data_IF_667796580935
#
_entry.id   IF_667796580935
#
_cell.length_a   1.000
_cell.length_b   1.000
_cell.length_c   1.000
_cell.angle_alpha   90.00
_cell.angle_beta   90.00
_cell.angle_gamma   90.00
#
_symmetry.space_group_name_H-M   'P 1'
#
loop_
_entity.id
_entity.type
_entity.pdbx_description
1 polymer ?
#
# COMPACT_ATOMS: atom_id res chain seq x y z
N UNK A 1 -51.24 35.86 4.32
CA UNK A 1 -50.33 34.20 4.16
C UNK A 1 -49.84 33.72 2.82
N UNK A 2 -48.63 34.37 2.61
CA UNK A 2 -47.96 33.75 1.38
C UNK A 2 -47.23 32.80 1.26
N UNK A 3 -47.46 31.82 0.58
CA UNK A 3 -46.86 30.56 0.94
C UNK A 3 -45.71 30.57 -0.30
N UNK A 4 -44.38 29.82 0.81
CA UNK A 4 -42.58 29.94 0.72
C UNK A 4 -43.18 29.13 -1.25
N UNK A 5 -42.28 29.57 -2.34
CA UNK A 5 -42.02 29.21 -3.75
C UNK A 5 -41.16 27.80 -3.32
N UNK A 6 -41.17 26.67 -3.67
CA UNK A 6 -40.98 25.63 -3.87
C UNK A 6 -38.94 25.88 -4.20
N UNK A 7 -38.37 25.88 -3.62
CA UNK A 7 -36.39 25.98 -4.15
C UNK A 7 -36.44 24.70 -5.28
N UNK A 8 -36.68 25.06 -6.56
CA UNK A 8 -35.89 23.80 -7.28
C UNK A 8 -34.58 23.98 -7.54
N UNK A 9 -34.14 23.04 -6.70
CA UNK A 9 -32.23 22.60 -6.65
C UNK A 9 -32.35 21.07 -7.15
N UNK A 10 -32.80 21.65 -8.57
CA UNK A 10 -32.16 20.17 -9.70
C UNK A 10 -30.46 20.64 -9.64
N UNK A 11 -30.54 19.50 -8.97
CA UNK A 11 -29.11 18.47 -8.59
C UNK A 11 -29.02 17.67 -10.00
N UNK A 12 -28.19 17.95 -10.85
CA UNK A 12 -27.67 17.64 -12.24
C UNK A 12 -26.97 16.27 -11.68
N UNK A 13 -28.08 14.86 -11.34
CA UNK A 13 -27.77 14.02 -11.36
C UNK A 13 -27.06 13.33 -13.01
N UNK A 14 -25.36 13.71 -12.22
CA UNK A 14 -24.11 13.21 -13.30
C UNK A 14 -24.24 11.61 -13.46
N UNK A 15 -25.29 11.10 -14.42
CA UNK A 15 -25.45 9.75 -14.72
C UNK A 15 -24.33 9.55 -14.91
N UNK A 16 -23.65 8.54 -13.75
CA UNK A 16 -21.99 7.85 -14.36
C UNK A 16 -21.61 6.79 -15.60
N UNK A 17 -21.35 7.12 -16.55
CA UNK A 17 -21.29 6.61 -17.81
C UNK A 17 -21.09 4.70 -18.05
N UNK A 18 -22.08 4.28 -18.41
CA UNK A 18 -21.91 2.70 -18.60
C UNK A 18 -20.57 1.97 -18.56
N UNK A 19 -20.82 0.84 -17.34
CA UNK A 19 -19.31 -0.01 -17.50
C UNK A 19 -19.55 -0.30 -19.00
N UNK A 20 -18.46 -0.28 -20.12
CA UNK A 20 -18.13 -1.19 -20.66
C UNK A 20 -17.18 -2.04 -20.94
N UNK A 21 -16.39 -1.91 -19.86
CA UNK A 21 -15.03 -3.06 -20.03
C UNK A 21 -14.62 -3.13 -18.56
N UNK A 22 -14.37 -4.36 -18.31
CA UNK A 22 -13.41 -4.81 -17.04
C UNK A 22 -12.42 -5.09 -17.54
N UNK A 23 -11.39 -4.24 -16.61
CA UNK A 23 -9.79 -4.30 -16.75
C UNK A 23 -8.96 -5.30 -15.47
N UNK A 24 -8.42 -6.21 -16.10
CA UNK A 24 -7.57 -6.25 -14.41
C UNK A 24 -6.29 -6.15 -14.74
N UNK A 25 -5.65 -5.44 -13.33
CA UNK A 25 -4.63 -4.82 -12.88
C UNK A 25 -3.89 -6.14 -11.79
N UNK A 26 -3.12 -6.65 -12.07
CA UNK A 26 -2.32 -7.30 -11.06
C UNK A 26 -1.04 -6.74 -10.72
N UNK A 27 -0.97 -6.29 -9.48
CA UNK A 27 0.08 -5.79 -8.89
C UNK A 27 0.96 -6.63 -7.59
N UNK A 28 2.12 -6.52 -7.18
CA UNK A 28 2.57 -6.63 -6.14
C UNK A 28 3.40 -5.74 -5.30
N UNK A 29 3.64 -5.97 -3.67
CA UNK A 29 3.99 -4.81 -3.12
C UNK A 29 4.22 -5.70 -1.90
N UNK A 30 4.98 -4.77 -0.54
CA UNK A 30 5.87 -5.59 0.88
C UNK A 30 5.33 -4.61 1.66
N UNK A 31 5.49 -5.05 2.98
CA UNK A 31 5.56 -4.93 3.82
C UNK A 31 6.33 -4.95 4.39
N UNK A 32 7.13 -3.99 4.89
CA UNK A 32 8.81 -3.68 4.54
C UNK A 32 9.20 -3.39 7.05
N UNK A 33 10.12 -4.32 6.87
CA UNK A 33 10.17 -4.00 8.19
C UNK A 33 11.37 -4.20 8.63
N UNK A 34 12.13 -3.48 9.96
CA UNK A 34 13.55 -3.70 10.30
C UNK A 34 13.43 -3.94 11.88
N UNK A 35 14.19 -4.18 12.55
CA UNK A 35 14.91 -4.56 13.58
C UNK A 35 15.84 -2.93 14.25
N UNK A 36 15.42 -2.10 15.12
CA UNK A 36 16.79 -0.83 15.41
C UNK A 36 17.93 -1.83 15.56
N UNK A 37 17.60 -2.31 17.04
CA UNK A 37 18.71 -3.59 17.57
C UNK A 37 18.65 -4.83 17.58
N UNK A 38 19.59 -5.59 16.89
CA UNK A 38 19.58 -6.95 17.86
C UNK A 38 18.63 -7.30 18.66
N UNK A 39 18.77 -6.92 20.24
CA UNK A 39 18.52 -6.64 21.24
C UNK A 39 17.80 -6.03 21.86
N UNK A 40 17.09 -5.43 20.88
CA UNK A 40 15.55 -4.23 21.28
C UNK A 40 14.06 -5.06 20.40
N UNK A 41 13.46 -5.95 20.85
CA UNK A 41 12.08 -5.85 20.58
C UNK A 41 11.15 -5.05 19.55
N UNK A 42 12.02 -4.08 19.32
CA UNK A 42 11.22 -2.79 18.20
C UNK A 42 11.39 -3.06 17.53
N UNK A 43 9.95 -3.25 16.42
CA UNK A 43 10.34 -3.54 14.73
C UNK A 43 9.84 -2.13 14.22
N UNK A 44 10.42 -1.82 13.44
CA UNK A 44 9.44 -0.46 12.76
C UNK A 44 9.01 -1.35 11.45
N UNK A 45 8.31 -0.52 10.78
CA UNK A 45 7.32 -0.99 9.34
C UNK A 45 7.90 0.71 8.79
N UNK A 46 8.69 0.42 7.72
CA UNK A 46 8.20 1.27 6.21
C UNK A 46 7.40 1.84 5.81
N UNK A 47 6.71 3.18 6.02
CA UNK A 47 5.45 3.33 4.65
C UNK A 47 5.61 4.25 4.18
N UNK A 48 4.76 4.54 3.17
CA UNK A 48 4.81 6.17 2.28
C UNK A 48 3.91 6.71 2.36
N UNK A 49 3.71 7.63 1.64
CA UNK A 49 2.21 8.56 1.44
C UNK A 49 1.97 9.14 0.18
N UNK A 50 1.07 8.82 -0.15
CA UNK A 50 0.71 9.12 -1.30
C UNK A 50 0.36 10.54 -1.67
N UNK A 51 0.15 11.28 -2.86
CA UNK A 51 0.01 12.54 -3.37
C UNK A 51 -0.92 13.35 -2.33
N UNK A 52 -2.03 12.06 -2.00
CA UNK A 52 -2.70 12.82 -1.03
C UNK A 52 -2.78 12.52 0.53
N UNK A 53 -1.08 12.41 0.76
CA UNK A 53 -0.69 12.26 2.29
C UNK A 53 -1.11 11.12 2.78
N UNK A 54 -1.77 10.18 2.30
CA UNK A 54 -2.33 8.62 3.18
C UNK A 54 -1.22 7.73 3.30
N UNK A 55 -1.09 7.06 3.92
CA UNK A 55 -0.28 5.85 4.30
C UNK A 55 -0.75 4.42 3.92
N UNK A 56 0.59 4.55 3.00
CA UNK A 56 0.23 3.44 2.41
C UNK A 56 1.87 2.42 2.49
N UNK A 57 1.78 0.92 1.81
CA UNK A 57 2.95 0.63 1.47
C UNK A 57 3.52 0.32 0.02
N UNK A 58 4.71 0.17 -0.47
CA UNK A 58 5.32 0.45 -2.00
C UNK A 58 4.61 -0.95 -2.56
N UNK A 59 3.91 -0.88 -3.58
CA UNK A 59 3.37 -1.46 -4.97
C UNK A 59 3.23 -1.27 -6.28
N UNK A 60 3.53 -2.14 -7.33
CA UNK A 60 2.96 -1.49 -8.42
C UNK A 60 2.59 -2.62 -9.42
N UNK A 61 2.41 -2.78 -10.90
CA UNK A 61 1.92 -3.23 -11.58
C UNK A 61 2.87 -4.46 -12.04
N UNK A 62 3.10 -5.51 -12.13
CA UNK A 62 3.94 -6.80 -12.26
C UNK A 62 3.85 -6.52 -13.65
N UNK A 63 5.07 -6.71 -14.11
CA UNK A 63 5.80 -6.38 -15.69
C UNK A 63 5.65 -7.76 -16.32
N UNK A 64 5.60 -7.71 -17.40
CA UNK A 64 5.88 -9.06 -18.59
C UNK A 64 7.16 -9.94 -17.70
N UNK A 65 7.20 -11.00 -17.57
CA UNK A 65 8.10 -11.50 -17.30
C UNK A 65 8.85 -11.65 -15.54
N UNK A 66 8.23 -10.99 -14.71
CA UNK A 66 8.08 -11.03 -13.63
C UNK A 66 6.92 -11.71 -12.91
N UNK A 67 7.54 -12.67 -12.01
CA UNK A 67 6.76 -12.88 -10.64
C UNK A 67 6.50 -12.03 -9.80
N UNK A 68 5.15 -11.71 -8.89
CA UNK A 68 4.91 -10.73 -7.92
C UNK A 68 5.85 -10.48 -6.67
N UNK A 69 6.77 -11.78 -6.84
CA UNK A 69 7.93 -12.15 -5.56
C UNK A 69 8.91 -10.75 -6.32
N UNK A 70 9.07 -10.65 -7.10
CA UNK A 70 10.22 -9.81 -8.38
C UNK A 70 9.71 -8.29 -8.52
N UNK A 71 8.12 -8.25 -8.87
CA UNK A 71 7.62 -7.33 -8.68
C UNK A 71 7.36 -6.93 -7.37
N UNK A 72 7.32 -7.13 -6.41
CA UNK A 72 7.20 -6.65 -4.74
C UNK A 72 9.13 -6.08 -4.36
N UNK A 73 9.84 -6.69 -4.42
CA UNK A 73 11.32 -6.64 -4.53
C UNK A 73 11.43 -5.18 -5.78
N UNK A 74 11.75 -4.89 -6.99
CA UNK A 74 11.47 -3.75 -7.75
C UNK A 74 11.31 -3.09 -6.87
N UNK A 75 9.20 -2.63 -6.92
CA UNK A 75 8.62 -1.87 -6.21
C UNK A 75 9.43 -1.20 -4.74
N UNK A 76 9.55 -2.06 -3.85
CA UNK A 76 10.10 -1.46 -2.72
C UNK A 76 11.12 -0.41 -2.83
N UNK A 77 12.54 -1.43 -3.99
CA UNK A 77 13.57 -0.30 -4.33
C UNK A 77 13.68 0.40 -5.05
N UNK A 78 12.48 0.55 -5.73
CA UNK A 78 12.38 2.62 -6.79
C UNK A 78 11.10 3.21 -5.83
N UNK A 79 10.75 2.60 -5.34
CA UNK A 79 9.48 3.73 -4.68
C UNK A 79 10.15 3.97 -2.84
N UNK A 80 11.28 3.75 -2.30
CA UNK A 80 11.78 3.42 -0.60
C UNK A 80 13.26 4.16 -1.09
N UNK A 81 14.01 3.70 -2.29
CA UNK A 81 15.23 3.65 -2.12
C UNK A 81 16.35 2.66 -1.41
N UNK A 82 15.74 1.45 -0.45
CA UNK A 82 16.54 0.30 -0.14
C UNK A 82 16.91 -0.36 -1.30
N UNK A 83 18.16 -0.36 -1.02
CA UNK A 83 19.15 -1.25 -1.52
C UNK A 83 19.08 -2.76 -1.09
N UNK A 84 19.19 -2.91 0.31
CA UNK A 84 19.27 -4.30 0.98
C UNK A 84 18.35 -4.47 1.40
N UNK A 85 17.39 -5.67 0.82
CA UNK A 85 16.51 -6.03 1.74
C UNK A 85 16.53 -7.93 0.69
N UNK A 86 15.44 -8.34 1.90
CA UNK A 86 15.51 -9.84 1.79
C UNK A 86 13.83 -9.86 1.46
N UNK A 87 13.37 -10.29 0.33
CA UNK A 87 11.74 -10.90 0.71
C UNK A 87 11.45 -12.33 1.14
N UNK A 88 10.86 -12.29 2.30
CA UNK A 88 10.26 -12.76 2.92
C UNK A 88 9.16 -14.22 2.59
N UNK A 89 8.20 -14.34 3.61
CA UNK A 89 6.63 -15.05 3.49
C UNK A 89 6.05 -14.12 2.39
N UNK A 90 4.85 -15.03 1.55
CA UNK A 90 3.39 -13.84 1.12
C UNK A 90 2.88 -14.00 1.89
N UNK A 91 2.33 -12.97 2.45
CA UNK A 91 1.21 -12.60 3.37
C UNK A 91 -0.46 -12.55 3.05
N UNK A 92 -0.19 -12.61 2.14
CA UNK A 92 -1.97 -12.37 1.22
C UNK A 92 -2.14 -11.45 0.14
N UNK A 93 -3.43 -11.60 -0.28
CA UNK A 93 -3.91 -10.65 -1.41
C UNK A 93 -5.14 -9.38 -1.27
N UNK A 94 -4.86 -8.27 -1.52
CA UNK A 94 -5.65 -7.41 -1.66
C UNK A 94 -6.40 -6.79 -2.48
N UNK A 95 -7.78 -7.04 -2.66
CA UNK A 95 -8.67 -6.62 -4.14
C UNK A 95 -9.07 -5.46 -4.08
N UNK A 96 -8.77 -4.52 -4.99
CA UNK A 96 -9.26 -3.01 -4.72
C UNK A 96 -10.09 -3.02 -6.05
N UNK A 97 -11.46 -1.87 -6.13
CA UNK A 97 -12.09 -1.51 -7.15
C UNK A 97 -12.80 -0.37 -7.39
N UNK A 98 -12.07 -0.04 -8.47
CA UNK A 98 -12.81 1.40 -8.78
C UNK A 98 -12.68 1.94 -10.12
N UNK A 99 -13.63 3.17 -10.63
CA UNK A 99 -13.79 2.84 -11.88
C UNK A 99 -12.75 4.27 -12.59
N UNK A 100 -12.42 4.08 -13.71
CA UNK A 100 -11.85 4.48 -14.36
C UNK A 100 -12.14 5.18 -16.10
N UNK A 101 -13.16 6.08 -16.35
CA UNK A 101 -14.16 6.68 -16.71
C UNK A 101 -15.04 5.31 -17.23
N UNK A 102 -15.07 4.82 -18.25
CA UNK A 102 -15.93 3.49 -18.30
C UNK A 102 -15.60 2.07 -18.28
N UNK A 103 -14.22 2.27 -17.16
CA UNK A 103 -13.57 0.92 -17.25
C UNK A 103 -13.94 1.03 -15.48
N UNK A 104 -14.18 -0.44 -15.51
CA UNK A 104 -13.93 -0.86 -14.22
C UNK A 104 -13.21 -1.97 -13.71
N UNK A 105 -12.42 -0.99 -12.98
CA UNK A 105 -10.98 -1.71 -12.75
C UNK A 105 -10.78 -2.78 -11.47
N UNK A 106 -10.65 -4.25 -11.87
CA UNK A 106 -10.09 -4.80 -10.84
C UNK A 106 -8.69 -5.06 -10.43
N UNK A 107 -8.40 -4.24 -9.54
CA UNK A 107 -7.03 -4.53 -9.08
C UNK A 107 -6.49 -5.50 -8.28
N UNK A 108 -5.66 -6.72 -7.65
CA UNK A 108 -5.24 -7.64 -7.27
C UNK A 108 -4.18 -7.04 -6.66
N UNK A 109 -3.42 -6.86 -5.28
CA UNK A 109 -2.16 -6.71 -4.98
C UNK A 109 -1.97 -8.23 -4.01
N UNK A 110 -0.82 -8.63 -4.38
CA UNK A 110 -0.47 -9.43 -4.17
C UNK A 110 0.76 -8.66 -2.96
N UNK A 111 0.73 -9.28 -1.42
CA UNK A 111 1.69 -8.97 -0.51
C UNK A 111 2.70 -9.33 0.06
N UNK A 112 3.88 -9.18 0.19
CA UNK A 112 4.96 -9.99 0.85
C UNK A 112 5.71 -9.16 1.73
N UNK A 113 5.92 -10.24 3.02
CA UNK A 113 7.01 -9.46 4.05
C UNK A 113 8.33 -9.57 3.36
N UNK A 114 8.69 -7.83 3.75
CA UNK A 114 10.08 -7.80 3.24
C UNK A 114 10.98 -7.12 4.52
N UNK A 115 12.46 -8.08 4.80
CA UNK A 115 13.17 -7.67 5.53
C UNK A 115 14.29 -6.80 5.02
N UNK A 116 14.40 -5.44 5.17
CA UNK A 116 15.19 -4.22 5.32
C UNK A 116 16.63 -4.65 6.10
N UNK A 117 17.85 -4.75 5.03
CA UNK A 117 19.03 -5.15 5.78
C UNK A 117 19.95 -4.02 5.50
N UNK A 118 20.92 -3.85 6.29
CA UNK A 118 22.45 -2.90 6.47
C UNK A 118 21.58 -1.93 6.48
N UNK A 119 22.27 -0.91 5.38
CA UNK A 119 22.04 1.06 6.13
C UNK A 119 20.49 1.02 5.43
N UNK A 120 19.52 0.58 6.32
CA UNK A 120 18.19 0.75 6.02
C UNK A 120 17.41 2.58 6.44
N UNK A 121 18.59 3.17 7.18
CA UNK A 121 18.16 4.72 6.88
C UNK A 121 17.75 5.73 5.85
N UNK A 122 18.52 5.25 5.06
CA UNK A 122 18.50 6.21 3.54
C UNK A 122 17.68 5.93 2.82
N UNK A 123 16.44 6.13 3.25
CA UNK A 123 15.52 6.15 2.26
C UNK A 123 14.53 7.71 1.92
N UNK A 124 14.36 7.32 0.42
CA UNK A 124 14.01 8.33 0.17
C UNK A 124 12.66 8.49 -0.70
N UNK A 125 11.45 9.24 -0.77
CA UNK A 125 10.23 8.95 -1.59
C UNK A 125 10.59 9.43 -2.44
N UNK A 126 9.82 9.44 -3.49
CA UNK A 126 9.86 9.34 -5.34
C UNK A 126 8.99 10.53 -5.61
N UNK A 127 9.04 11.25 -6.96
CA UNK A 127 8.50 12.46 -6.82
C UNK A 127 7.03 12.74 -6.57
N UNK A 128 6.41 11.41 -7.04
CA UNK A 128 4.54 11.19 -6.20
C UNK A 128 4.24 11.29 -5.23
N UNK A 129 4.97 11.21 -3.89
CA UNK A 129 4.58 10.96 -3.00
C UNK A 129 4.67 11.85 -1.88
N UNK A 130 4.02 12.49 -1.30
CA UNK A 130 4.84 13.25 0.11
C UNK A 130 5.62 13.27 0.87
N UNK A 131 5.87 11.55 1.39
CA UNK A 131 7.03 11.22 2.59
C UNK A 131 6.94 9.94 2.23
N UNK A 132 8.15 9.59 3.38
CA UNK A 132 8.56 8.01 3.06
C UNK A 132 9.22 7.97 5.13
N UNK A 133 8.62 7.32 5.58
CA UNK A 133 9.28 7.00 6.74
C UNK A 133 9.12 5.48 7.42
N UNK A 134 10.47 5.57 8.19
CA UNK A 134 10.10 4.38 8.98
C UNK A 134 9.55 5.03 10.76
N UNK A 135 8.74 3.85 10.82
CA UNK A 135 7.77 4.22 12.50
C UNK A 135 7.60 2.72 13.01
N UNK A 136 7.39 3.17 14.24
CA UNK A 136 7.05 2.10 15.16
C UNK A 136 5.90 0.92 14.47
N UNK A 137 5.99 -0.33 15.04
CA UNK A 137 4.89 -0.92 14.36
C UNK A 137 3.09 -0.64 15.12
N UNK A 138 3.46 0.44 15.87
CA UNK A 138 2.21 0.54 16.65
C UNK A 138 1.32 2.20 15.80
N UNK A 139 2.45 3.10 15.49
CA UNK A 139 1.83 4.38 14.86
C UNK A 139 1.74 3.57 13.31
N UNK A 140 2.35 2.37 12.75
CA UNK A 140 1.98 2.25 11.41
C UNK A 140 0.57 1.54 10.91
N UNK A 141 0.62 0.70 12.35
CA UNK A 141 -0.87 0.54 12.26
C UNK A 141 -2.49 1.33 12.38
N UNK A 142 -1.80 2.87 13.32
CA UNK A 142 -2.66 3.83 13.23
C UNK A 142 -2.83 4.44 12.02
N UNK A 143 -1.81 4.92 11.82
CA UNK A 143 -1.61 5.85 9.99
C UNK A 143 -1.87 4.87 9.52
N UNK A 144 -1.66 3.59 8.88
CA UNK A 144 -2.25 3.05 7.63
C UNK A 144 -3.32 3.72 7.37
N UNK A 145 -3.97 3.66 6.22
CA UNK A 145 -5.38 4.15 5.05
C UNK A 145 -6.07 3.25 5.30
N UNK A 146 -5.20 2.08 4.93
CA UNK A 146 -6.56 0.66 4.25
C UNK A 146 -6.35 -0.46 5.69
N UNK A 147 -7.59 -0.76 6.00
CA UNK A 147 -7.53 -1.86 7.18
C UNK A 147 -7.27 -3.20 6.39
N UNK A 148 -7.57 -3.39 5.21
CA UNK A 148 -6.64 -4.77 4.72
C UNK A 148 -5.78 -4.49 4.86
N UNK A 149 -4.11 -3.66 4.45
CA UNK A 149 -3.27 -3.26 4.44
C UNK A 149 -2.92 -3.38 6.48
N UNK A 150 -3.70 -2.99 7.27
CA UNK A 150 -3.78 -3.26 8.27
C UNK A 150 -2.89 -4.52 9.31
N UNK A 151 -4.47 -5.22 8.31
CA UNK A 151 -4.78 -6.66 9.05
C UNK A 151 -2.98 -7.31 8.29
N UNK A 152 -2.97 -7.18 7.35
CA UNK A 152 -1.33 -7.85 6.48
C UNK A 152 -0.46 -7.96 7.79
N UNK A 153 0.03 -6.00 8.58
CA UNK A 153 0.50 -5.49 8.90
C UNK A 153 0.50 -6.33 9.73
N UNK A 154 -0.32 -6.39 10.86
CA UNK A 154 -0.59 -7.28 12.33
C UNK A 154 -0.39 -9.25 11.72
N UNK A 155 -0.77 -9.48 10.92
CA UNK A 155 -0.16 -10.75 10.27
C UNK A 155 1.77 -10.93 10.28
N UNK A 156 2.22 -9.94 9.50
CA UNK A 156 3.39 -9.96 9.33
C UNK A 156 4.30 -9.69 10.78
N UNK A 157 4.18 -9.36 11.51
CA UNK A 157 4.17 -8.48 13.41
C UNK A 157 4.35 -9.99 13.64
N UNK A 158 3.22 -10.78 13.50
CA UNK A 158 2.95 -12.25 14.12
C UNK A 158 3.87 -12.89 13.69
N UNK A 159 4.60 -13.26 12.31
CA UNK A 159 5.67 -14.19 11.69
C UNK A 159 6.87 -13.64 12.18
N UNK A 160 6.86 -12.31 12.05
CA UNK A 160 8.30 -11.58 12.50
C UNK A 160 8.66 -12.37 14.22
N UNK A 161 7.79 -12.75 14.93
CA UNK A 161 7.91 -12.71 16.44
C UNK A 161 7.98 -14.27 16.37
N UNK A 162 7.37 -15.07 15.75
CA UNK A 162 7.20 -16.63 15.75
C UNK A 162 8.30 -17.26 15.18
N UNK A 163 8.78 -16.68 14.33
CA UNK A 163 9.57 -16.94 13.40
C UNK A 163 11.24 -16.89 13.91
N UNK A 164 11.21 -15.38 15.20
CA UNK A 164 12.78 -14.21 15.30
C UNK A 164 13.18 -13.71 14.21
N UNK A 165 12.62 -13.26 13.28
CA UNK A 165 13.69 -12.67 12.00
C UNK A 165 13.92 -11.36 12.01
#
# INVERSE_FOLDING_TARGET
MKRPKPIAGFRKLVRRPAINEVVREPTAGGIIFRRRSADSGNIEILLIADSKGRWTIPKGHIEEGETARQTAEREVREETGLQQMKVLDWLGKINFRYRRGSSLVLMTTEIFLVKAEGKSDSVQAEKWMTNVAWMSATDALDKIAYEDIGKLILLGLKKIRKQNL
#
